data_IF_578318966351
#
_entry.id   IF_578318966351
#
_cell.length_a   1.000
_cell.length_b   1.000
_cell.length_c   1.000
_cell.angle_alpha   90.00
_cell.angle_beta   90.00
_cell.angle_gamma   90.00
#
_symmetry.space_group_name_H-M   'P 1'
#
loop_
_entity.id
_entity.type
_entity.pdbx_description
1 polymer ?
#
# COMPACT_ATOMS: atom_id res chain seq x y z
N UNK A 1 -27.82 -3.58 -43.76
CA UNK A 1 -27.31 -4.88 -43.03
C UNK A 1 -25.84 -4.54 -43.30
N UNK A 2 -25.29 -4.51 -41.92
CA UNK A 2 -23.69 -4.59 -41.41
C UNK A 2 -23.64 -4.73 -40.42
N UNK A 3 -24.21 -6.02 -39.72
CA UNK A 3 -23.72 -6.34 -37.90
C UNK A 3 -22.58 -7.27 -38.31
N UNK A 4 -21.55 -7.11 -38.87
CA UNK A 4 -20.32 -7.66 -39.36
C UNK A 4 -18.98 -7.10 -38.89
N UNK A 5 -19.44 -6.11 -38.37
CA UNK A 5 -18.00 -4.92 -38.36
C UNK A 5 -18.32 -4.63 -36.26
N UNK A 6 -19.06 -5.15 -35.69
CA UNK A 6 -19.32 -4.59 -33.89
C UNK A 6 -18.48 -5.74 -33.94
N UNK A 7 -19.03 -7.13 -33.84
CA UNK A 7 -18.92 -8.57 -33.66
C UNK A 7 -17.62 -8.57 -33.38
N UNK A 8 -16.44 -8.15 -34.23
CA UNK A 8 -15.06 -8.03 -34.49
C UNK A 8 -14.11 -7.24 -33.86
N UNK A 9 -14.75 -5.90 -33.25
CA UNK A 9 -14.13 -5.31 -32.31
C UNK A 9 -14.62 -5.29 -31.18
N UNK A 10 -15.57 -6.22 -30.67
CA UNK A 10 -15.91 -6.88 -29.28
C UNK A 10 -15.13 -7.92 -29.38
N UNK A 11 -15.04 -8.98 -30.24
CA UNK A 11 -14.38 -9.94 -30.04
C UNK A 11 -12.61 -9.88 -29.68
N UNK A 12 -12.03 -8.21 -30.97
CA UNK A 12 -10.73 -8.45 -30.56
C UNK A 12 -10.52 -7.60 -29.20
N UNK A 13 -11.76 -6.91 -28.28
CA UNK A 13 -11.35 -6.35 -27.29
C UNK A 13 -11.49 -7.46 -26.03
N UNK A 14 -12.85 -8.34 -26.18
CA UNK A 14 -12.64 -9.25 -25.12
C UNK A 14 -11.45 -10.47 -25.30
N UNK A 15 -10.37 -10.62 -26.30
CA UNK A 15 -9.41 -11.06 -26.64
C UNK A 15 -8.32 -10.49 -25.77
N UNK A 16 -7.87 -8.91 -25.91
CA UNK A 16 -7.12 -8.12 -25.40
C UNK A 16 -7.02 -8.64 -24.19
N UNK A 17 -8.42 -8.54 -23.38
CA UNK A 17 -9.00 -8.37 -22.09
C UNK A 17 -8.46 -10.44 -21.39
N UNK A 18 -8.47 -10.98 -21.97
CA UNK A 18 -8.01 -12.23 -21.37
C UNK A 18 -6.83 -12.19 -21.80
N UNK A 19 -5.95 -11.74 -23.09
CA UNK A 19 -4.16 -12.06 -22.93
C UNK A 19 -3.75 -11.00 -22.36
N UNK A 20 -4.10 -10.18 -21.63
CA UNK A 20 -3.92 -9.17 -20.75
C UNK A 20 -4.13 -9.99 -18.99
N UNK A 21 -5.32 -10.37 -18.53
CA UNK A 21 -5.85 -11.69 -17.38
C UNK A 21 -4.51 -12.64 -17.66
N UNK A 22 -4.42 -13.49 -18.50
CA UNK A 22 -3.35 -14.75 -18.85
C UNK A 22 -1.60 -14.18 -18.72
N UNK A 23 -1.72 -12.91 -19.13
CA UNK A 23 -0.20 -12.11 -18.87
C UNK A 23 0.00 -11.60 -17.05
N UNK A 24 -0.87 -11.17 -16.87
CA UNK A 24 -1.40 -11.12 -15.53
C UNK A 24 -0.84 -12.44 -14.56
N UNK A 25 -1.68 -13.15 -14.67
CA UNK A 25 -1.61 -14.79 -14.71
C UNK A 25 -0.26 -15.55 -14.18
N UNK A 26 0.49 -15.19 -15.50
CA UNK A 26 1.72 -16.11 -15.83
C UNK A 26 2.88 -14.90 -14.86
N UNK A 27 2.68 -13.76 -15.00
CA UNK A 27 3.31 -12.58 -13.98
C UNK A 27 3.13 -13.02 -12.33
N UNK A 28 2.35 -13.38 -12.07
CA UNK A 28 1.49 -13.82 -10.87
C UNK A 28 1.79 -15.38 -10.32
N UNK A 29 2.21 -16.20 -11.29
CA UNK A 29 3.05 -17.21 -11.15
C UNK A 29 4.44 -17.40 -10.92
N UNK A 30 5.32 -16.78 -12.13
CA UNK A 30 6.56 -16.48 -11.87
C UNK A 30 6.66 -15.76 -10.64
N UNK A 31 6.23 -15.23 -9.73
CA UNK A 31 6.63 -14.31 -8.85
C UNK A 31 6.32 -15.40 -8.22
N UNK A 32 5.20 -15.85 -7.87
CA UNK A 32 4.69 -16.87 -6.55
C UNK A 32 5.78 -17.75 -6.38
N UNK A 33 6.40 -18.19 -7.39
CA UNK A 33 7.65 -19.21 -7.06
C UNK A 33 8.91 -18.75 -6.95
N UNK A 34 9.00 -17.43 -7.23
CA UNK A 34 10.34 -16.57 -6.93
C UNK A 34 10.01 -15.96 -5.45
N UNK A 35 9.49 -15.15 -5.03
CA UNK A 35 8.86 -14.96 -3.83
C UNK A 35 9.21 -15.69 -2.64
N UNK A 36 8.81 -17.43 -2.63
CA UNK A 36 9.34 -18.10 -2.00
C UNK A 36 10.32 -18.05 -1.44
N UNK A 37 10.96 -17.47 -2.10
CA UNK A 37 13.02 -17.58 -1.59
C UNK A 37 13.16 -16.10 -1.68
N UNK A 38 12.32 -14.98 -1.62
CA UNK A 38 12.42 -13.34 -0.69
C UNK A 38 11.43 -13.25 0.71
N UNK A 39 12.54 -12.45 1.11
CA UNK A 39 11.44 -12.22 2.82
C UNK A 39 10.74 -10.99 2.69
N UNK A 40 10.07 -10.74 1.78
CA UNK A 40 9.06 -9.97 1.15
C UNK A 40 8.39 -9.00 2.52
N UNK A 41 7.69 -10.49 3.29
CA UNK A 41 7.04 -10.36 4.06
C UNK A 41 7.53 -9.50 5.48
N UNK A 42 8.78 -9.89 5.44
CA UNK A 42 9.45 -9.28 6.63
C UNK A 42 10.25 -7.50 5.84
N UNK A 43 9.77 -7.75 4.95
CA UNK A 43 10.35 -6.20 4.01
C UNK A 43 9.17 -5.34 3.94
N UNK A 44 8.05 -5.80 4.00
CA UNK A 44 6.74 -5.41 4.12
C UNK A 44 6.57 -4.51 5.19
N UNK A 45 6.82 -5.60 6.01
CA UNK A 45 6.48 -5.32 7.68
C UNK A 45 7.23 -4.20 8.24
N UNK A 46 8.48 -4.18 7.43
CA UNK A 46 9.34 -3.41 7.91
C UNK A 46 9.29 -2.55 7.37
N UNK A 47 8.66 -1.87 6.22
CA UNK A 47 8.25 -0.84 5.26
C UNK A 47 7.17 0.16 6.60
N UNK A 48 5.99 -0.97 6.61
CA UNK A 48 5.22 -0.67 7.65
C UNK A 48 5.27 0.16 8.75
N UNK A 49 5.95 -0.44 9.56
CA UNK A 49 6.76 -0.10 10.68
C UNK A 49 7.35 1.54 10.61
N UNK A 50 8.15 1.37 9.85
CA UNK A 50 9.08 2.40 9.21
C UNK A 50 7.86 3.62 9.14
N UNK A 51 6.73 3.58 8.00
CA UNK A 51 5.81 4.27 7.97
C UNK A 51 5.55 4.96 9.14
N UNK A 52 4.51 3.93 10.05
CA UNK A 52 4.01 4.56 11.34
C UNK A 52 4.83 5.22 11.73
N UNK A 53 6.18 4.80 12.42
CA UNK A 53 7.31 5.87 12.79
C UNK A 53 7.08 7.06 12.20
N UNK A 54 7.31 7.28 10.95
CA UNK A 54 7.23 8.61 10.59
C UNK A 54 5.68 9.28 10.42
N UNK A 55 4.85 9.10 10.25
CA UNK A 55 3.82 9.09 10.77
C UNK A 55 3.32 10.03 12.51
N UNK A 56 4.15 9.15 12.70
CA UNK A 56 4.14 9.64 14.49
C UNK A 56 4.51 11.07 14.69
N UNK A 57 6.14 10.82 14.35
CA UNK A 57 7.44 12.29 13.95
C UNK A 57 6.38 13.22 13.63
N UNK A 58 5.47 13.26 12.48
CA UNK A 58 5.11 14.21 11.70
C UNK A 58 3.85 14.98 12.67
N UNK A 59 3.59 14.37 13.72
CA UNK A 59 2.34 14.75 14.61
C UNK A 59 3.14 15.48 15.26
N UNK A 60 3.98 15.73 15.62
CA UNK A 60 5.23 16.36 17.11
C UNK A 60 5.88 17.39 16.19
N UNK A 61 6.28 17.16 14.94
CA UNK A 61 7.00 18.27 14.06
C UNK A 61 6.44 19.88 13.93
N UNK A 62 7.47 20.79 14.61
CA UNK A 62 7.25 22.34 14.32
C UNK A 62 7.70 22.94 13.22
N UNK A 63 8.71 22.13 12.92
CA UNK A 63 9.52 23.11 11.74
C UNK A 63 8.79 22.71 10.50
N UNK A 64 8.90 23.57 9.36
CA UNK A 64 7.64 23.46 8.35
C UNK A 64 8.60 22.55 7.30
N UNK A 65 10.22 23.24 7.21
CA UNK A 65 10.66 21.94 5.87
C UNK A 65 11.24 20.52 6.65
N UNK A 66 11.31 20.07 7.92
CA UNK A 66 11.14 19.05 8.54
C UNK A 66 9.82 18.21 8.24
N UNK A 67 9.00 18.65 8.71
CA UNK A 67 7.47 18.83 8.23
C UNK A 67 7.21 18.17 6.91
N UNK A 68 7.89 19.16 5.96
CA UNK A 68 7.59 18.95 4.18
C UNK A 68 8.66 17.54 3.59
N UNK A 69 9.82 17.02 4.68
CA UNK A 69 10.88 16.21 4.41
C UNK A 69 9.67 14.89 4.57
N UNK A 70 9.39 14.45 5.50
CA UNK A 70 8.91 13.52 6.46
C UNK A 70 7.28 13.05 5.79
N UNK A 71 6.63 14.59 5.21
CA UNK A 71 5.64 14.41 4.59
C UNK A 71 5.87 13.51 3.16
N UNK A 72 7.03 13.99 2.81
CA UNK A 72 7.57 13.46 1.44
C UNK A 72 8.11 11.85 1.31
N UNK A 73 8.60 11.84 2.56
CA UNK A 73 8.98 10.43 2.75
C UNK A 73 7.97 9.14 3.37
N UNK A 74 7.23 9.96 4.09
CA UNK A 74 5.80 9.09 4.25
C UNK A 74 4.81 8.67 2.59
N UNK A 75 4.86 9.40 1.79
CA UNK A 75 4.53 9.57 0.51
C UNK A 75 5.06 8.53 0.24
N UNK A 76 6.09 7.92 0.20
CA UNK A 76 7.13 7.11 -0.76
C UNK A 76 7.10 5.77 -0.01
N UNK A 77 7.06 6.00 1.51
CA UNK A 77 6.79 4.14 2.06
C UNK A 77 5.38 3.84 1.68
N UNK A 78 4.49 4.64 1.85
CA UNK A 78 2.98 4.07 1.30
C UNK A 78 3.04 3.77 -0.02
N UNK A 79 3.42 4.54 -1.13
CA UNK A 79 3.91 3.79 -2.43
C UNK A 79 4.35 2.34 -2.63
N UNK A 80 5.52 2.33 -1.84
CA UNK A 80 6.21 1.37 -1.64
C UNK A 80 5.24 0.15 -1.55
N UNK A 81 4.20 0.18 -0.16
CA UNK A 81 3.28 -0.63 0.22
C UNK A 81 2.12 -1.12 -0.52
N UNK A 82 1.90 0.05 -1.21
CA UNK A 82 0.93 -0.14 -2.02
C UNK A 82 0.74 -1.21 -3.57
N UNK A 83 2.02 -0.84 -3.49
CA UNK A 83 2.93 -1.73 -5.13
C UNK A 83 3.02 -3.40 -4.27
N UNK A 84 3.94 -3.39 -3.12
CA UNK A 84 4.24 -4.31 -2.94
C UNK A 84 2.66 -5.29 -2.75
N UNK A 85 1.92 -4.50 -1.97
CA UNK A 85 0.40 -5.13 -1.45
C UNK A 85 -0.29 -5.90 -2.86
N UNK A 86 -0.14 -5.20 -4.51
CA UNK A 86 -0.50 -5.37 -5.46
C UNK A 86 -0.03 -6.93 -5.35
N UNK A 87 0.93 -6.91 -5.20
CA UNK A 87 1.64 -8.39 -5.52
C UNK A 87 1.58 -9.51 -4.69
N UNK A 88 0.67 -8.95 -3.74
CA UNK A 88 0.91 -10.47 -2.80
C UNK A 88 -0.73 -10.61 -2.50
N UNK A 89 -1.49 -10.72 -3.74
CA UNK A 89 -2.98 -10.91 -3.49
C UNK A 89 -3.62 -12.26 -2.78
N UNK A 90 -2.75 -13.60 -2.84
CA UNK A 90 -3.31 -14.38 -2.73
C UNK A 90 -2.46 -14.80 -1.35
N UNK A 91 -2.41 -14.00 -0.29
CA UNK A 91 -1.11 -14.41 0.57
C UNK A 91 -3.00 -14.11 1.38
N UNK A 92 -2.67 -14.79 2.46
CA UNK A 92 -3.58 -15.21 4.00
C UNK A 92 -3.52 -13.59 4.52
N UNK A 93 -2.97 -12.94 4.44
CA UNK A 93 -2.71 -11.62 5.53
C UNK A 93 -3.22 -10.06 4.50
N UNK A 94 -3.47 -10.43 3.26
CA UNK A 94 -3.76 -9.19 2.09
C UNK A 94 -4.79 -8.35 2.71
N UNK A 95 -6.33 -8.29 3.35
CA UNK A 95 -7.29 -7.61 3.56
C UNK A 95 -6.23 -6.64 4.55
N UNK A 96 -5.51 -7.34 5.06
CA UNK A 96 -4.64 -6.24 6.79
C UNK A 96 -3.65 -5.18 6.18
N UNK A 97 -2.99 -6.01 4.90
CA UNK A 97 -2.10 -4.79 4.44
C UNK A 97 -2.76 -3.87 3.34
N UNK A 98 -4.19 -3.76 2.73
CA UNK A 98 -5.14 -3.18 2.01
C UNK A 98 -5.83 -1.99 2.87
N UNK A 99 -6.31 -2.82 3.77
CA UNK A 99 -6.53 -1.55 4.96
C UNK A 99 -5.71 -0.52 5.81
N UNK A 100 -4.68 -1.20 5.90
CA UNK A 100 -3.21 -0.43 6.29
C UNK A 100 -2.94 0.64 4.68
N UNK A 101 -2.23 0.23 4.35
CA UNK A 101 -2.70 1.03 2.80
C UNK A 101 -3.37 2.30 2.62
N UNK A 102 -4.81 1.80 2.79
CA UNK A 102 -6.25 2.62 2.64
C UNK A 102 -5.90 4.20 4.14
N UNK A 103 -5.64 3.57 4.93
CA UNK A 103 -5.45 4.43 6.37
C UNK A 103 -4.42 5.20 6.12
N UNK A 104 -3.04 4.94 5.52
CA UNK A 104 -1.77 5.73 5.09
C UNK A 104 -1.91 6.71 4.24
N UNK A 105 -2.61 6.43 3.24
CA UNK A 105 -2.93 7.31 2.14
C UNK A 105 -3.98 8.95 2.87
N UNK A 106 -5.02 8.15 3.81
CA UNK A 106 -6.02 9.13 4.15
C UNK A 106 -5.21 10.32 5.51
N UNK A 107 -4.33 9.39 6.20
CA UNK A 107 -3.14 9.83 6.73
C UNK A 107 -2.96 10.87 6.12
N UNK A 108 -1.87 10.72 5.12
CA UNK A 108 -1.27 11.62 4.21
C UNK A 108 -2.06 12.54 3.28
N UNK A 109 -3.05 12.75 2.95
CA UNK A 109 -4.40 13.50 2.55
C UNK A 109 -4.51 14.32 3.84
N UNK A 110 -4.91 14.06 5.35
CA UNK A 110 -4.84 14.85 6.70
C UNK A 110 -3.45 15.86 6.52
N UNK A 111 -2.53 15.22 6.64
CA UNK A 111 -1.08 16.08 6.38
C UNK A 111 -0.88 17.19 5.55
N UNK A 112 -1.56 17.02 3.99
CA UNK A 112 -1.58 18.19 3.13
C UNK A 112 -2.67 18.96 3.32
N UNK A 113 -4.28 18.98 3.91
CA UNK A 113 -5.06 19.46 4.20
C UNK A 113 -4.99 20.50 5.78
N UNK A 114 -4.02 20.04 6.33
CA UNK A 114 -4.18 20.46 8.03
C UNK A 114 -2.77 21.61 7.91
N UNK A 115 -2.31 22.50 8.20
CA UNK A 115 -1.03 23.22 8.31
C UNK A 115 -0.52 22.82 9.50
N UNK A 116 1.04 22.23 9.47
CA UNK A 116 1.44 21.68 10.81
C UNK A 116 1.31 22.01 11.76
N UNK A 117 0.85 23.45 12.32
CA UNK A 117 0.83 24.37 13.50
C UNK A 117 -0.98 24.40 14.11
N UNK A 118 -1.52 24.30 13.67
CA UNK A 118 -2.96 24.49 13.85
C UNK A 118 -4.18 23.01 14.38
N UNK A 119 -3.81 22.35 13.94
CA UNK A 119 -4.38 21.10 13.73
C UNK A 119 -3.89 19.78 14.15
N UNK A 120 -3.10 19.72 15.34
CA UNK A 120 -1.97 18.52 15.67
C UNK A 120 -3.22 17.08 16.59
N UNK A 121 -4.41 18.23 17.43
CA UNK A 121 -5.16 16.85 17.51
C UNK A 121 -5.99 15.97 16.76
N UNK A 122 -6.37 16.47 15.19
CA UNK A 122 -6.45 16.18 14.01
C UNK A 122 -5.62 14.93 13.46
N UNK A 123 -4.79 15.56 13.32
CA UNK A 123 -3.34 14.38 12.90
C UNK A 123 -3.01 13.13 13.83
N UNK A 124 -3.23 13.29 15.34
CA UNK A 124 -3.26 12.14 15.90
C UNK A 124 -4.23 11.56 15.99
N UNK A 125 -5.73 11.89 15.83
CA UNK A 125 -7.02 10.82 15.18
C UNK A 125 -6.60 10.33 14.19
N UNK A 126 -6.11 10.78 13.64
CA UNK A 126 -6.22 9.83 11.76
C UNK A 126 -4.65 8.91 12.24
N UNK A 127 -3.28 9.34 12.91
CA UNK A 127 -2.17 8.95 13.31
C UNK A 127 -3.02 7.82 14.25
N UNK A 128 -3.92 7.16 15.29
CA UNK A 128 -4.27 6.34 16.06
C UNK A 128 -4.65 5.23 15.39
N UNK A 129 -5.86 5.62 13.90
CA UNK A 129 -6.42 5.05 13.20
C UNK A 129 -5.02 4.17 12.30
N UNK A 130 -4.51 4.58 12.26
CA UNK A 130 -3.04 3.99 11.24
C UNK A 130 -2.51 3.17 11.91
N UNK A 131 -1.64 3.69 13.52
CA UNK A 131 -1.51 2.96 14.41
C UNK A 131 -2.62 1.65 14.93
N UNK A 132 -3.71 1.54 14.83
CA UNK A 132 -4.17 0.59 14.65
C UNK A 132 -4.65 -1.06 13.96
N UNK A 133 -4.11 -0.50 12.40
CA UNK A 133 -4.18 -0.95 11.27
C UNK A 133 -2.98 -1.20 11.22
N UNK A 134 -1.75 -1.11 11.69
CA UNK A 134 -0.64 -1.25 11.41
C UNK A 134 -0.74 -2.54 12.66
N UNK A 135 -1.11 -2.45 13.62
CA UNK A 135 -1.26 -3.78 14.92
C UNK A 135 -1.67 -4.84 14.77
N UNK A 136 -3.03 -4.86 13.63
CA UNK A 136 -3.45 -5.72 12.51
C UNK A 136 -2.82 -6.74 11.71
N UNK A 137 -1.45 -6.08 11.77
CA UNK A 137 -0.69 -6.65 9.72
C UNK A 137 0.15 -8.09 10.93
N UNK A 138 0.18 -9.17 9.58
CA UNK A 138 0.60 -10.65 10.22
C UNK A 138 2.00 -9.81 10.46
N UNK A 139 2.44 -10.19 11.81
CA UNK A 139 3.57 -10.36 12.30
C UNK A 139 4.37 -11.87 11.54
N UNK A 140 5.44 -11.03 10.32
CA UNK A 140 6.28 -11.99 9.75
C UNK A 140 7.09 -13.52 10.81
N UNK A 141 7.30 -14.58 9.84
CA UNK A 141 7.75 -15.71 11.37
C UNK A 141 9.37 -15.23 11.71
N UNK A 142 10.34 -14.31 10.88
CA UNK A 142 11.32 -13.88 11.54
C UNK A 142 11.41 -13.28 12.41
N UNK A 143 10.37 -12.50 12.66
CA UNK A 143 10.29 -11.74 14.00
C UNK A 143 9.33 -12.44 15.34
N UNK A 144 8.56 -13.73 14.89
CA UNK A 144 8.35 -14.36 16.43
C UNK A 144 9.53 -15.23 17.12
N UNK A 145 9.72 -14.70 17.98
CA UNK A 145 10.58 -15.15 18.92
C UNK A 145 10.39 -16.74 19.46
N UNK A 146 11.19 -17.62 18.96
CA UNK A 146 10.93 -18.92 19.70
C UNK A 146 11.03 -18.88 21.46
#
# INVERSE_FOLDING_TARGET
MDNRNENNIEDNYLRRLEEDQLRRNHQYDYFSKNLEHYEWKRDLYMISNSLVNIAYSLCSVTEQNEYNHYLTTLKHLSASITVMRERIISYRGYEKYLEFSLKSQQFIQVCKEVPSHNNQVKLYEFFERLLDAFEELPIPDSFRSH
#
